data_IF_281702881954
#
_entry.id   IF_281702881954
#
_cell.length_a   1.000
_cell.length_b   1.000
_cell.length_c   1.000
_cell.angle_alpha   90.00
_cell.angle_beta   90.00
_cell.angle_gamma   90.00
#
_symmetry.space_group_name_H-M   'P 1'
#
loop_
_entity.id
_entity.type
_entity.pdbx_description
1 polymer ?
#
# COMPACT_ATOMS: atom_id res chain seq x y z
N UNK A 1 -17.75 -3.40 -3.10
CA UNK A 1 -18.16 -2.93 -4.50
C UNK A 1 -16.80 -1.75 -4.31
N UNK A 2 -15.69 -1.73 -5.87
CA UNK A 2 -14.97 -0.70 -5.75
C UNK A 2 -15.05 0.35 -6.62
N UNK A 3 -14.94 1.60 -6.07
CA UNK A 3 -15.24 2.60 -6.55
C UNK A 3 -14.62 3.54 -7.85
N UNK A 4 -14.74 4.40 -7.71
CA UNK A 4 -15.76 4.83 -8.68
C UNK A 4 -17.08 4.13 -9.01
N UNK A 5 -16.38 3.03 -10.17
CA UNK A 5 -17.83 2.56 -11.17
C UNK A 5 -18.24 1.83 -10.32
N UNK A 6 -18.16 1.34 -9.03
CA UNK A 6 -18.69 0.09 -8.32
C UNK A 6 -18.44 -1.03 -8.49
N UNK A 7 -17.77 -1.45 -9.19
CA UNK A 7 -17.51 -2.30 -10.14
C UNK A 7 -16.84 -3.92 -8.55
N UNK A 8 -17.43 -4.75 -8.98
CA UNK A 8 -17.45 -6.07 -8.02
C UNK A 8 -16.09 -6.37 -8.50
N UNK A 9 -15.49 -6.53 -7.47
CA UNK A 9 -14.14 -6.79 -6.83
C UNK A 9 -14.17 -8.24 -6.40
N UNK A 10 -14.42 -9.08 -7.29
CA UNK A 10 -14.31 -10.85 -7.16
C UNK A 10 -12.36 -10.98 -6.93
N UNK A 11 -12.25 -12.15 -6.91
CA UNK A 11 -11.46 -12.92 -6.14
C UNK A 11 -10.40 -12.75 -7.87
N UNK A 12 -11.23 -13.18 -9.03
CA UNK A 12 -10.70 -13.69 -10.21
C UNK A 12 -9.97 -12.28 -10.61
N UNK A 13 -10.96 -11.13 -10.44
CA UNK A 13 -10.19 -10.04 -11.22
C UNK A 13 -9.12 -9.34 -10.60
N UNK A 14 -9.73 -9.62 -9.09
CA UNK A 14 -7.80 -9.05 -8.36
C UNK A 14 -6.76 -9.69 -8.30
N UNK A 15 -6.82 -11.19 -8.82
CA UNK A 15 -5.51 -12.27 -9.27
C UNK A 15 -5.42 -11.48 -10.86
N UNK A 16 -6.24 -11.08 -11.83
CA UNK A 16 -5.81 -10.92 -12.76
C UNK A 16 -5.17 -9.75 -13.00
N UNK A 17 -5.55 -8.67 -11.89
CA UNK A 17 -4.59 -7.14 -11.72
C UNK A 17 -3.37 -7.94 -11.08
N UNK A 18 -3.29 -8.69 -10.31
CA UNK A 18 -2.21 -9.36 -9.44
C UNK A 18 -1.26 -9.62 -10.66
N UNK A 19 -1.75 -10.65 -11.31
CA UNK A 19 -0.71 -11.32 -12.37
C UNK A 19 -0.48 -10.24 -13.52
N UNK A 20 -0.95 -9.05 -14.25
CA UNK A 20 -0.66 -7.82 -14.47
C UNK A 20 0.48 -7.39 -14.15
N UNK A 21 0.72 -7.03 -12.90
CA UNK A 21 1.26 -6.24 -11.67
C UNK A 21 2.65 -7.44 -11.48
N UNK A 22 2.66 -8.66 -11.84
CA UNK A 22 3.98 -9.07 -11.98
C UNK A 22 3.93 -10.30 -10.49
N UNK A 23 3.33 -10.13 -9.74
CA UNK A 23 2.96 -10.87 -8.49
C UNK A 23 3.32 -12.29 -8.94
N UNK A 24 3.93 -12.66 -7.74
CA UNK A 24 3.69 -14.24 -7.59
C UNK A 24 2.25 -14.73 -6.24
N UNK A 25 2.45 -16.01 -6.58
CA UNK A 25 0.98 -16.77 -5.86
C UNK A 25 1.41 -15.95 -4.58
N UNK A 26 2.39 -15.76 -4.01
CA UNK A 26 2.75 -15.74 -2.66
C UNK A 26 2.49 -14.45 -1.61
N UNK A 27 2.43 -13.62 -2.66
CA UNK A 27 1.64 -11.80 -2.89
C UNK A 27 0.25 -11.47 -2.54
N UNK A 28 -0.72 -13.02 -3.41
CA UNK A 28 -2.27 -12.65 -3.37
C UNK A 28 -2.85 -12.77 -2.18
N UNK A 29 -2.55 -13.14 -0.80
CA UNK A 29 -3.03 -13.02 0.28
C UNK A 29 -2.87 -10.98 0.59
N UNK A 30 -1.86 -11.02 0.86
CA UNK A 30 -1.45 -9.39 0.59
C UNK A 30 -2.67 -8.75 0.22
N UNK A 31 -2.33 -8.72 -1.32
CA UNK A 31 -3.46 -8.19 -2.42
C UNK A 31 -4.82 -8.21 -1.85
N UNK A 32 -5.24 -9.17 -1.77
CA UNK A 32 -6.62 -9.45 -1.28
C UNK A 32 -6.92 -8.59 -0.29
N UNK A 33 -6.03 -8.47 0.59
CA UNK A 33 -6.51 -8.16 1.84
C UNK A 33 -6.26 -6.48 1.87
N UNK A 34 -5.49 -5.85 1.11
CA UNK A 34 -5.32 -4.83 0.31
C UNK A 34 -6.44 -4.64 -0.11
N UNK A 35 -6.92 -4.76 -1.30
CA UNK A 35 -8.26 -4.72 -1.76
C UNK A 35 -9.73 -4.62 -0.99
N UNK A 36 -9.39 -5.43 -0.23
CA UNK A 36 -10.68 -5.80 1.38
C UNK A 36 -10.67 -4.00 1.95
N UNK A 37 -9.16 -3.99 2.64
CA UNK A 37 -9.50 -2.73 3.22
C UNK A 37 -9.45 -1.75 2.52
N UNK A 38 -9.25 -0.97 1.46
CA UNK A 38 -9.57 -0.22 0.23
C UNK A 38 -11.61 -0.15 0.11
N UNK A 39 -11.81 -0.89 0.40
CA UNK A 39 -13.00 -1.49 0.16
C UNK A 39 -14.05 -0.84 1.29
N UNK A 40 -13.55 -0.95 2.02
CA UNK A 40 -13.91 -0.62 3.63
C UNK A 40 -15.03 0.58 3.38
N UNK A 41 -16.20 1.28 3.84
CA UNK A 41 -16.61 2.59 3.74
C UNK A 41 -15.57 3.66 4.35
N UNK A 42 -15.05 3.37 5.60
CA UNK A 42 -14.39 3.87 6.28
C UNK A 42 -12.97 5.05 5.93
N UNK A 43 -12.26 4.21 4.28
CA UNK A 43 -11.64 4.72 4.02
C UNK A 43 -12.00 5.43 2.89
N UNK A 44 -13.58 5.77 1.96
CA UNK A 44 -14.22 6.36 1.25
C UNK A 44 -13.13 6.52 -0.23
N UNK A 45 -12.77 5.37 -0.62
CA UNK A 45 -12.18 5.03 -2.12
C UNK A 45 -13.18 5.66 -3.27
N UNK A 46 -13.85 6.11 -3.41
CA UNK A 46 -14.48 6.72 -4.21
C UNK A 46 -14.28 8.60 -4.01
N UNK A 47 -14.61 9.17 -2.84
CA UNK A 47 -13.81 10.59 -2.97
C UNK A 47 -12.36 10.66 -2.74
N UNK A 48 -11.18 9.48 -2.41
CA UNK A 48 -10.36 9.62 -2.63
C UNK A 48 -9.94 9.44 -3.97
N UNK A 49 -10.19 9.05 -5.07
CA UNK A 49 -9.76 8.90 -6.62
C UNK A 49 -10.40 10.23 -7.27
N UNK A 50 -11.95 10.58 -7.10
CA UNK A 50 -12.22 11.59 -7.49
C UNK A 50 -11.50 13.39 -7.09
N UNK A 51 -10.72 13.08 -5.70
CA UNK A 51 -9.79 14.75 -5.80
C UNK A 51 -8.89 14.60 -5.96
N UNK A 52 -8.94 16.32 -6.57
CA UNK A 52 -7.57 16.39 -7.24
C UNK A 52 -6.56 16.70 -6.77
N UNK A 53 -6.16 16.22 -5.56
CA UNK A 53 -5.13 16.24 -4.64
C UNK A 53 -4.34 14.70 -5.10
N UNK A 54 -2.51 14.88 -4.70
CA UNK A 54 -1.97 13.83 -5.45
C UNK A 54 -2.19 12.27 -4.42
N UNK A 55 -2.80 12.36 -3.97
CA UNK A 55 -3.01 11.06 -2.59
C UNK A 55 -3.14 9.42 -3.27
N UNK A 56 -2.49 8.71 -2.77
CA UNK A 56 -2.56 7.15 -3.01
C UNK A 56 -2.75 6.54 -1.67
N UNK A 57 -3.38 5.49 -2.03
CA UNK A 57 -3.34 4.62 -0.69
C UNK A 57 -1.99 3.79 -0.77
N UNK A 58 -1.38 4.32 0.77
CA UNK A 58 0.08 3.95 1.54
C UNK A 58 -0.52 2.31 1.45
N UNK A 59 0.08 1.29 1.29
CA UNK A 59 0.05 0.15 2.00
C UNK A 59 0.84 -0.34 3.30
N UNK A 60 0.65 -0.74 4.11
CA UNK A 60 1.46 -0.83 5.37
C UNK A 60 1.40 -2.16 5.42
N UNK A 61 2.31 -3.20 5.53
CA UNK A 61 1.79 -4.99 5.45
C UNK A 61 2.90 -5.08 7.01
N UNK A 62 2.05 -5.54 7.87
CA UNK A 62 2.42 -5.72 9.40
C UNK A 62 2.17 -7.46 9.50
N UNK A 63 3.10 -7.75 10.62
CA UNK A 63 3.11 -8.98 11.33
C UNK A 63 4.50 -10.36 10.14
N UNK A 64 3.58 -11.46 10.17
CA UNK A 64 4.60 -12.42 9.66
C UNK A 64 4.32 -12.39 8.28
N UNK A 65 3.69 -11.67 7.51
CA UNK A 65 3.29 -12.06 6.19
C UNK A 65 4.39 -11.19 5.29
N UNK A 66 4.95 -10.09 6.21
CA UNK A 66 5.97 -9.53 5.20
C UNK A 66 7.24 -10.45 4.98
N UNK A 67 7.41 -11.43 5.63
CA UNK A 67 8.34 -12.44 5.26
C UNK A 67 7.64 -13.31 4.22
N UNK A 68 6.69 -14.07 5.02
CA UNK A 68 5.87 -15.22 4.23
C UNK A 68 5.40 -14.48 3.01
N UNK A 69 4.71 -13.67 2.63
CA UNK A 69 4.41 -13.15 0.74
C UNK A 69 5.75 -12.40 0.15
N UNK A 70 6.81 -13.41 -0.37
CA UNK A 70 7.89 -13.31 -0.91
C UNK A 70 8.62 -11.89 -0.45
N UNK A 71 8.77 -11.76 0.63
CA UNK A 71 9.73 -10.69 1.47
C UNK A 71 9.64 -9.36 1.68
N UNK A 72 8.56 -8.56 1.55
CA UNK A 72 8.15 -7.69 1.68
C UNK A 72 9.20 -6.55 2.09
N UNK A 73 9.99 -5.93 1.67
CA UNK A 73 10.85 -4.44 2.30
C UNK A 73 10.20 -3.58 3.34
N UNK A 74 11.18 -3.50 4.40
CA UNK A 74 10.49 -2.55 5.52
C UNK A 74 11.84 -1.62 5.81
N UNK A 75 12.70 -1.76 5.70
CA UNK A 75 14.41 -1.17 6.27
C UNK A 75 14.58 -0.13 5.05
N UNK A 76 16.26 -0.33 4.77
CA UNK A 76 16.99 0.56 3.96
C UNK A 76 16.44 0.45 2.35
N UNK A 77 15.47 1.44 1.50
CA UNK A 77 15.25 1.29 0.50
C UNK A 77 13.84 0.57 0.25
N UNK A 78 12.64 0.58 1.71
CA UNK A 78 11.97 0.64 1.37
C UNK A 78 10.75 0.64 0.33
N UNK A 79 10.99 1.50 -0.27
CA UNK A 79 10.00 1.93 -1.42
C UNK A 79 10.98 2.34 -2.72
N UNK A 80 12.07 2.12 -2.39
CA UNK A 80 13.76 2.15 -3.74
C UNK A 80 13.48 1.35 -4.57
N UNK A 81 14.38 1.44 -5.66
CA UNK A 81 14.24 0.24 -6.86
C UNK A 81 14.52 -1.29 -6.66
N UNK A 82 13.55 -1.87 -6.79
CA UNK A 82 14.08 -3.22 -7.03
C UNK A 82 13.22 -4.36 -5.77
N UNK A 83 12.29 -4.02 -4.87
CA UNK A 83 11.69 -5.36 -4.38
C UNK A 83 10.80 -5.13 -4.78
N UNK A 84 10.71 -6.78 -5.31
CA UNK A 84 9.67 -7.63 -6.59
C UNK A 84 8.56 -7.17 -5.38
N UNK A 85 8.48 -7.39 -4.45
CA UNK A 85 7.50 -7.95 -3.25
C UNK A 85 6.42 -6.60 -3.45
N UNK A 86 7.06 -5.35 -3.08
CA UNK A 86 6.67 -4.24 -2.85
C UNK A 86 5.82 -3.24 -4.26
N UNK A 87 7.17 -3.52 -5.22
CA UNK A 87 6.62 -3.00 -6.29
C UNK A 87 5.57 -3.94 -7.26
N UNK A 88 5.38 -5.11 -6.87
CA UNK A 88 4.18 -5.83 -7.49
C UNK A 88 2.77 -5.71 -6.72
N UNK A 89 3.08 -5.84 -5.11
CA UNK A 89 1.92 -5.84 -4.42
C UNK A 89 1.04 -4.38 -4.30
N UNK A 90 1.96 -3.11 -4.66
CA UNK A 90 1.59 -1.72 -5.00
C UNK A 90 0.92 -1.54 -5.87
N UNK A 91 1.34 -1.99 -6.98
CA UNK A 91 0.98 -2.16 -8.39
C UNK A 91 -0.69 -3.37 -8.91
N UNK A 92 -0.81 -4.05 -7.94
CA UNK A 92 -1.59 -5.11 -8.15
C UNK A 92 -2.71 -4.11 -7.70
N UNK A 93 -2.49 -3.74 -6.64
CA UNK A 93 -3.65 -2.27 -5.97
C UNK A 93 -4.24 -1.65 -7.16
N UNK A 94 -2.99 -0.90 -7.77
CA UNK A 94 -3.74 0.54 -8.49
C UNK A 94 -4.33 0.10 -9.47
N UNK A 95 -3.71 -1.19 -10.49
CA UNK A 95 -4.43 -1.91 -11.88
C UNK A 95 -5.94 -2.38 -10.84
N UNK A 96 -6.34 -3.11 -9.53
CA UNK A 96 -7.00 -3.15 -9.49
C UNK A 96 -8.12 -2.05 -9.68
N UNK A 97 -7.71 -1.33 -8.69
CA UNK A 97 -8.29 0.53 -8.95
C UNK A 97 -9.19 0.85 -10.22
N UNK A 98 -7.63 0.93 -11.67
CA UNK A 98 -8.10 1.29 -12.80
C UNK A 98 -8.55 0.25 -13.42
N UNK A 99 -8.99 -1.07 -13.82
CA UNK A 99 -9.59 -2.19 -14.66
C UNK A 99 -11.39 -2.38 -13.79
N UNK A 100 -11.40 -2.35 -12.01
CA UNK A 100 -12.90 -2.77 -11.72
C UNK A 100 -12.88 -1.63 -10.94
N UNK A 101 -12.65 -0.93 -10.37
CA UNK A 101 -12.65 1.05 -10.20
C UNK A 101 -13.07 1.69 -10.55
N UNK A 102 -12.53 2.07 -11.71
CA UNK A 102 -12.80 2.25 -13.28
C UNK A 102 -11.77 3.69 -12.81
N UNK A 103 -10.97 3.45 -11.85
CA UNK A 103 -9.49 4.93 -11.99
C UNK A 103 -9.01 5.56 -12.94
N UNK A 104 -9.57 6.24 -13.88
CA UNK A 104 -8.88 6.47 -14.97
C UNK A 104 -8.65 8.18 -15.01
N UNK A 105 -7.26 7.89 -15.23
CA UNK A 105 -6.91 9.86 -14.95
C UNK A 105 -7.39 10.68 -15.86
N UNK A 106 -7.91 11.83 -15.62
CA UNK A 106 -8.31 12.58 -16.45
C UNK A 106 -10.39 12.35 -16.60
N UNK A 107 -10.91 11.23 -16.10
CA UNK A 107 -11.92 10.96 -16.21
C UNK A 107 -12.63 10.76 -15.05
N UNK A 108 -11.80 9.87 -13.81
CA UNK A 108 -12.68 9.66 -12.42
C UNK A 108 -11.52 9.69 -11.67
N UNK A 109 -10.27 9.48 -11.65
CA UNK A 109 -8.80 10.00 -11.11
C UNK A 109 -8.92 11.28 -11.49
N UNK A 110 -8.86 11.97 -10.77
CA UNK A 110 -8.54 13.61 -10.88
C UNK A 110 -7.67 14.48 -10.47
N UNK A 111 -6.52 13.16 -10.01
CA UNK A 111 -5.32 14.06 -9.69
C UNK A 111 -4.56 14.90 -10.57
N UNK A 112 -4.80 16.10 -10.30
CA UNK A 112 -3.93 17.33 -11.10
C UNK A 112 -2.28 16.93 -11.68
N UNK A 113 -1.89 16.37 -10.37
CA UNK A 113 -0.18 15.44 -10.65
C UNK A 113 0.00 14.32 -9.60
N UNK A 114 0.30 13.13 -10.41
CA UNK A 114 0.85 12.29 -9.56
C UNK A 114 2.16 11.92 -8.71
N UNK A 115 2.34 11.62 -8.47
CA UNK A 115 3.42 10.73 -7.64
C UNK A 115 3.62 8.84 -8.14
N UNK A 116 5.26 8.59 -7.68
CA UNK A 116 5.68 7.80 -8.16
C UNK A 116 5.09 6.12 -6.92
N UNK A 117 4.23 6.70 -5.91
CA UNK A 117 3.39 5.74 -5.44
C UNK A 117 1.96 5.72 -5.80
N UNK A 118 1.41 6.39 -6.74
CA UNK A 118 0.43 5.71 -7.87
C UNK A 118 0.62 5.10 -8.11
N UNK A 119 1.88 4.33 -8.82
CA UNK A 119 2.02 2.88 -9.21
C UNK A 119 2.78 2.08 -8.61
N UNK A 120 3.19 2.54 -7.15
CA UNK A 120 4.05 1.33 -6.44
C UNK A 120 3.79 1.82 -4.75
N UNK A 121 2.89 1.60 -4.05
CA UNK A 121 2.91 2.19 -2.92
C UNK A 121 2.60 1.39 -1.90
N UNK A 122 3.54 0.53 -1.38
CA UNK A 122 3.65 -0.76 -0.93
C UNK A 122 4.92 -0.86 0.07
N UNK A 123 5.05 -0.62 1.23
CA UNK A 123 5.55 -0.94 2.67
C UNK A 123 5.35 -2.41 3.27
N UNK A 124 6.82 -3.08 3.97
CA UNK A 124 6.33 -3.60 5.14
C UNK A 124 6.89 -2.73 6.66
N UNK A 125 5.99 -2.73 7.54
CA UNK A 125 6.56 -2.43 9.37
C UNK A 125 7.97 -3.24 9.14
N UNK A 126 8.76 -2.09 9.73
CA UNK A 126 10.12 -2.35 10.55
C UNK A 126 10.01 -2.95 12.03
N UNK A 127 9.05 -3.68 12.57
CA UNK A 127 8.69 -3.81 13.85
C UNK A 127 9.92 -4.36 14.62
N UNK A 128 11.24 -5.21 13.93
CA UNK A 128 12.10 -5.32 14.43
C UNK A 128 13.27 -4.11 15.34
N UNK A 129 13.14 -3.10 13.93
CA UNK A 129 14.08 -2.11 14.41
C UNK A 129 13.09 -0.79 14.79
N UNK A 130 11.69 -1.22 15.39
CA UNK A 130 10.67 0.30 15.80
C UNK A 130 10.84 0.12 17.14
N UNK A 131 10.66 1.25 17.86
CA UNK A 131 10.60 1.06 19.29
C UNK A 131 8.66 1.34 19.73
N UNK A 132 8.15 1.03 19.13
CA UNK A 132 6.83 0.96 19.09
C UNK A 132 6.56 -0.36 18.90
N UNK A 133 5.29 -1.29 19.88
CA UNK A 133 4.43 -2.15 19.39
C UNK A 133 3.95 -2.17 17.66
N UNK A 134 4.33 -3.56 17.00
CA UNK A 134 3.96 -3.57 15.89
C UNK A 134 2.71 -2.76 15.43
N UNK A 135 2.62 -2.27 14.64
CA UNK A 135 1.29 -1.47 13.91
C UNK A 135 -0.08 -2.05 14.26
N UNK A 136 0.01 -3.27 13.99
CA UNK A 136 -1.56 -4.40 13.29
C UNK A 136 -1.70 -4.71 15.06
N UNK A 137 -0.41 -4.59 16.24
CA UNK A 137 -0.93 -5.13 17.14
C UNK A 137 -1.92 -3.70 18.14
N UNK A 138 -2.07 -2.85 17.65
CA UNK A 138 -2.50 -1.05 18.05
C UNK A 138 -3.90 -1.19 17.57
N UNK A 139 -4.02 -2.30 16.47
CA UNK A 139 -5.46 -2.01 15.73
C UNK A 139 -6.51 -3.67 16.43
N UNK A 140 -6.01 -3.95 17.42
CA UNK A 140 -6.02 -5.18 18.64
C UNK A 140 -6.07 -6.51 17.55
N UNK A 141 -5.18 -6.98 16.47
CA UNK A 141 -4.51 -7.77 16.43
C UNK A 141 -3.98 -8.59 17.21
N UNK A 142 -3.88 -9.61 17.48
CA UNK A 142 -2.39 -10.65 18.26
C UNK A 142 -1.18 -10.96 16.97
N UNK A 143 0.17 -10.45 17.89
CA UNK A 143 1.14 -10.62 17.41
C UNK A 143 1.81 -11.82 16.15
N UNK A 144 1.15 -12.80 15.87
CA UNK A 144 0.87 -14.13 14.77
C UNK A 144 0.02 -13.16 13.69
N UNK A 145 -0.46 -12.64 14.07
CA UNK A 145 -1.47 -12.43 13.05
C UNK A 145 -0.54 -11.37 11.93
N UNK A 146 -1.39 -11.36 11.14
CA UNK A 146 -0.72 -10.31 9.58
C UNK A 146 -1.60 -9.53 9.24
N UNK A 147 -1.94 -8.19 9.35
CA UNK A 147 -2.27 -7.21 8.78
C UNK A 147 -1.97 -6.31 7.71
N UNK A 148 -2.89 -6.20 6.91
CA UNK A 148 -2.37 -4.86 5.89
C UNK A 148 -3.21 -3.45 6.06
N UNK A 149 -2.44 -2.25 6.63
CA UNK A 149 -3.19 -1.02 6.94
C UNK A 149 -2.91 -0.19 5.96
N UNK A 150 -4.04 0.59 5.46
CA UNK A 150 -3.99 1.37 4.47
C UNK A 150 -4.01 2.85 4.89
N UNK A 151 -3.68 4.17 4.51
CA UNK A 151 -4.21 5.12 4.54
C UNK A 151 -3.69 6.32 3.55
N UNK A 152 -4.17 7.01 3.08
CA UNK A 152 -4.03 7.96 1.86
C UNK A 152 -3.12 8.97 2.42
N UNK A 153 -2.11 9.10 1.45
CA UNK A 153 -0.53 9.80 1.76
C UNK A 153 -0.17 10.50 0.03
N UNK A 154 0.43 11.58 0.29
CA UNK A 154 1.04 11.92 -0.20
C UNK A 154 2.48 11.48 -0.91
N UNK A 155 3.19 11.88 -2.18
CA UNK A 155 4.49 11.28 -2.30
C UNK A 155 5.88 11.31 -0.99
N UNK A 156 6.53 10.07 -0.59
CA UNK A 156 7.48 10.23 0.27
C UNK A 156 8.08 11.28 0.09
N UNK A 157 8.49 11.88 0.91
CA UNK A 157 9.80 13.60 0.93
C UNK A 157 10.64 12.94 2.27
N UNK A 158 11.84 12.94 2.17
CA UNK A 158 13.10 12.88 2.46
C UNK A 158 12.99 14.16 3.73
N UNK A 159 12.86 13.77 4.88
CA UNK A 159 13.08 14.67 5.68
C UNK A 159 14.69 14.32 6.51
N UNK A 160 15.93 15.02 6.60
CA UNK A 160 16.75 15.20 7.64
C UNK A 160 17.03 16.08 8.11
N UNK A 161 17.30 15.41 9.90
CA UNK A 161 17.60 16.83 10.60
C UNK A 161 18.97 16.27 10.57
N UNK A 162 19.87 17.46 11.30
CA UNK A 162 21.22 17.54 10.93
C UNK A 162 21.33 17.72 11.89
N UNK A 163 21.35 17.06 13.06
CA UNK A 163 21.59 16.76 14.43
C UNK A 163 22.80 15.23 14.28
N UNK A 164 23.83 15.47 15.04
CA UNK A 164 24.93 13.90 15.15
C UNK A 164 24.29 13.42 16.00
N UNK A 165 23.63 12.02 15.72
CA UNK A 165 23.41 11.25 16.46
C UNK A 165 24.66 11.02 17.82
N UNK A 166 25.59 10.74 17.27
CA UNK A 166 26.97 10.86 18.24
C UNK A 166 27.13 12.23 19.24
N UNK A 167 26.50 12.88 18.45
CA UNK A 167 26.76 14.44 19.72
C UNK A 167 26.14 14.66 20.79
N UNK A 168 26.46 14.29 21.89
CA UNK A 168 25.67 14.73 23.17
C UNK A 168 24.63 15.80 23.26
N UNK A 169 25.62 16.56 22.80
CA UNK A 169 25.17 18.44 22.68
C UNK A 169 23.75 18.80 21.85
N UNK A 170 23.61 17.60 20.13
CA UNK A 170 22.75 17.78 19.72
C UNK A 170 21.15 17.22 20.03
#
# INVERSE_FOLDING_TARGET
>A
VMGPLHGAATIEKVCAAAVMAGCLPDHIPVVVAAVQAVCQPEFDLTEMQATTHCTAPLMIVCGPARHACGGIASGFGAMGPGHRANASIGRALRLAMINIGGARPGSSDMALHGHPGKFTYCVAEDEENSPFPGLHTTFGYEADESAVIITGAEAPHSTFFTGDRDDPAS
#
